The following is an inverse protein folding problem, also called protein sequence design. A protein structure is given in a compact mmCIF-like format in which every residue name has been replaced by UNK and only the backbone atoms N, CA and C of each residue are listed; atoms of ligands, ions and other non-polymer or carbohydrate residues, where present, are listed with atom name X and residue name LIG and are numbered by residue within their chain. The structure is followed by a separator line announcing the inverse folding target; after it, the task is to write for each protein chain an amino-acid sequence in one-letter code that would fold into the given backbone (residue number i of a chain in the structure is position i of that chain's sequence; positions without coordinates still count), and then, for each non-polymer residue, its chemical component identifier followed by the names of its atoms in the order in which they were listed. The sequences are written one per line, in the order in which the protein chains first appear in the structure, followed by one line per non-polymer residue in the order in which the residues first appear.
data_IF_123157078336
#
_entry.id   IF_123157078336
#
_cell.length_a   1.000
_cell.length_b   1.000
_cell.length_c   1.000
_cell.angle_alpha   90.00
_cell.angle_beta   90.00
_cell.angle_gamma   90.00
#
_symmetry.space_group_name_H-M   'P 1'
#
loop_
_entity.id
_entity.type
_entity.pdbx_description
1 polymer ?
#
# COMPACT_ATOMS: atom_id res chain seq x y z
N UNK A 1 30.10 10.04 -31.77
CA UNK A 1 28.43 10.64 -31.63
C UNK A 1 27.94 10.70 -29.92
N UNK A 2 27.92 11.25 -29.17
CA UNK A 2 27.65 11.23 -27.67
C UNK A 2 26.37 10.66 -27.64
N UNK A 3 26.21 9.64 -26.91
CA UNK A 3 24.61 8.86 -26.98
C UNK A 3 24.28 9.67 -25.24
N UNK A 4 23.10 10.63 -25.75
CA UNK A 4 22.18 11.05 -25.06
C UNK A 4 22.05 10.61 -23.75
N UNK A 5 22.19 10.46 -22.43
CA UNK A 5 21.85 10.05 -20.95
C UNK A 5 20.41 9.88 -20.96
N UNK A 6 19.62 8.51 -21.01
CA UNK A 6 18.61 8.02 -20.46
C UNK A 6 18.38 9.06 -19.41
N UNK A 7 16.92 9.33 -19.59
CA UNK A 7 16.58 10.25 -18.70
C UNK A 7 15.97 8.71 -17.62
N UNK A 8 16.62 8.90 -16.53
CA UNK A 8 16.24 7.76 -15.34
C UNK A 8 15.14 7.83 -14.68
N UNK A 9 14.09 7.53 -15.40
CA UNK A 9 12.77 7.54 -14.85
C UNK A 9 12.94 6.59 -13.72
N UNK A 10 13.14 6.40 -12.27
CA UNK A 10 13.54 5.70 -11.14
C UNK A 10 12.63 4.47 -11.32
N UNK A 11 11.37 4.24 -12.55
CA UNK A 11 10.30 3.21 -12.53
C UNK A 11 10.68 2.39 -13.83
N UNK A 12 11.35 2.71 -14.91
CA UNK A 12 11.43 1.63 -16.08
C UNK A 12 12.55 1.84 -16.55
N UNK A 13 13.49 0.79 -16.02
CA UNK A 13 15.23 0.62 -16.54
C UNK A 13 15.24 -0.72 -15.96
N UNK A 14 14.24 -1.88 -15.45
CA UNK A 14 14.29 -2.78 -15.11
C UNK A 14 13.10 -3.95 -15.52
N UNK A 15 13.28 -5.48 -14.85
CA UNK A 15 12.11 -6.08 -14.87
C UNK A 15 10.83 -5.66 -14.05
N UNK A 16 9.91 -5.81 -15.64
CA UNK A 16 8.45 -5.31 -14.35
C UNK A 16 7.40 -6.73 -14.81
N UNK A 17 6.97 -7.05 -13.84
CA UNK A 17 6.36 -8.05 -13.14
C UNK A 17 4.95 -8.45 -14.07
N UNK A 18 4.56 -9.66 -14.41
CA UNK A 18 3.42 -9.56 -15.24
C UNK A 18 2.05 -9.07 -14.00
N UNK A 19 1.79 -8.67 -13.04
CA UNK A 19 1.07 -8.00 -12.24
C UNK A 19 1.29 -7.07 -12.23
N UNK A 20 2.58 -6.47 -12.12
CA UNK A 20 2.28 -4.95 -11.93
C UNK A 20 1.67 -4.33 -13.56
N UNK A 21 1.89 -4.83 -14.19
CA UNK A 21 1.47 -4.66 -16.04
C UNK A 21 -0.13 -4.46 -16.20
N UNK A 22 -0.27 -5.77 -15.51
CA UNK A 22 -1.86 -6.11 -15.14
C UNK A 22 -2.75 -5.03 -14.45
N UNK A 23 -1.99 -4.39 -13.26
CA UNK A 23 -2.48 -3.79 -12.10
C UNK A 23 -2.76 -2.21 -13.10
N UNK A 24 -1.13 -1.75 -13.78
CA UNK A 24 -1.07 -0.85 -14.19
C UNK A 24 -2.69 -0.74 -15.57
N UNK A 25 -2.60 -1.76 -16.09
CA UNK A 25 -3.72 -1.69 -17.26
C UNK A 25 -4.96 -1.60 -16.73
N UNK A 26 -5.03 -2.00 -15.81
CA UNK A 26 -6.85 -2.20 -14.41
C UNK A 26 -6.93 -1.13 -14.73
N UNK A 27 -5.61 -0.03 -13.89
CA UNK A 27 -6.13 1.05 -13.22
C UNK A 27 -6.56 2.28 -14.70
N UNK A 28 -5.65 2.38 -15.79
CA UNK A 28 -5.81 2.69 -16.96
C UNK A 28 -7.52 2.34 -17.41
N UNK A 29 -8.01 1.53 -16.99
CA UNK A 29 -9.01 1.11 -18.25
C UNK A 29 -10.23 1.15 -16.76
N UNK A 30 -10.25 1.78 -15.37
CA UNK A 30 -10.91 1.87 -14.65
C UNK A 30 -10.86 2.98 -13.63
N UNK A 31 -10.44 4.40 -13.78
CA UNK A 31 -10.35 5.31 -13.37
C UNK A 31 -11.08 5.54 -12.19
N UNK A 32 -11.75 4.89 -11.71
CA UNK A 32 -13.15 4.96 -10.58
C UNK A 32 -12.44 4.26 -9.67
N UNK A 33 -11.40 3.40 -10.05
CA UNK A 33 -11.25 2.59 -8.53
C UNK A 33 -9.71 3.56 -7.96
N UNK A 34 -9.27 4.70 -8.43
CA UNK A 34 -8.27 5.22 -7.91
C UNK A 34 -9.23 6.24 -6.45
N UNK A 35 -9.93 6.80 -6.58
CA UNK A 35 -11.25 7.31 -5.59
C UNK A 35 -11.16 6.31 -4.29
N UNK A 36 -11.80 4.88 -5.05
CA UNK A 36 -11.82 3.66 -3.97
C UNK A 36 -10.70 3.28 -3.56
N UNK A 37 -9.38 3.15 -3.45
CA UNK A 37 -8.41 3.17 -3.40
C UNK A 37 -7.52 4.61 -2.50
N UNK A 38 -8.02 5.45 -2.85
CA UNK A 38 -7.95 6.72 -1.66
C UNK A 38 -8.45 7.00 -0.93
N UNK A 39 -10.18 6.72 -0.80
CA UNK A 39 -11.01 5.76 0.01
C UNK A 39 -10.34 5.29 1.39
N UNK A 40 -10.11 3.48 0.64
CA UNK A 40 -9.49 2.67 1.68
C UNK A 40 -8.06 3.43 2.30
N UNK A 41 -7.21 3.97 1.62
CA UNK A 41 -6.41 4.44 2.06
C UNK A 41 -6.61 5.64 3.75
N UNK A 42 -7.54 6.21 3.46
CA UNK A 42 -8.29 7.06 4.93
C UNK A 42 -8.71 6.24 5.43
N UNK A 43 -9.15 5.10 5.46
CA UNK A 43 -10.24 4.00 6.43
C UNK A 43 -8.85 3.77 7.21
N UNK A 44 -7.94 2.69 6.85
CA UNK A 44 -7.22 2.11 7.51
C UNK A 44 -5.70 2.93 7.84
N UNK A 45 -5.08 3.43 6.96
CA UNK A 45 -3.89 4.03 7.13
C UNK A 45 -3.75 5.42 7.65
N UNK A 46 -4.70 5.98 7.20
CA UNK A 46 -4.68 7.40 7.42
C UNK A 46 -5.60 7.78 8.16
N UNK A 47 -6.22 6.96 9.17
CA UNK A 47 -7.29 7.30 10.59
C UNK A 47 -6.79 8.15 11.25
N UNK A 48 -7.95 8.89 12.02
CA UNK A 48 -7.05 9.49 13.75
C UNK A 48 -7.90 8.22 14.47
N UNK A 49 -6.62 7.49 14.79
CA UNK A 49 -7.01 6.55 16.27
C UNK A 49 -7.58 7.46 17.47
N UNK A 50 -8.72 7.78 18.33
CA UNK A 50 -9.16 8.18 19.12
C UNK A 50 -7.94 6.92 20.33
N UNK A 51 -7.00 7.53 21.05
CA UNK A 51 -6.18 6.69 21.86
C UNK A 51 -6.78 6.53 23.61
N UNK A 52 -8.13 7.19 23.61
CA UNK A 52 -8.84 6.58 24.83
C UNK A 52 -9.31 5.09 24.35
N UNK A 53 -10.28 5.24 23.63
CA UNK A 53 -10.37 4.02 22.78
C UNK A 53 -9.18 2.81 22.63
N UNK A 54 -8.45 3.13 22.41
CA UNK A 54 -7.41 2.44 22.15
C UNK A 54 -6.83 1.75 23.10
N UNK A 55 -6.65 2.72 24.46
CA UNK A 55 -6.41 2.32 26.01
C UNK A 55 -7.34 1.50 26.36
N UNK A 56 -8.87 1.49 26.59
CA UNK A 56 -9.61 0.69 26.60
C UNK A 56 -9.51 -0.48 26.10
N UNK A 57 -9.28 -0.61 25.07
CA UNK A 57 -8.95 -1.89 23.89
C UNK A 57 -7.90 -2.61 24.54
N UNK A 58 -7.33 -2.30 24.66
CA UNK A 58 -6.14 -2.86 25.35
C UNK A 58 -5.97 -3.59 26.72
N UNK A 59 -7.13 -2.17 27.63
CA UNK A 59 -7.04 -2.87 28.61
C UNK A 59 -8.62 -3.81 28.64
N UNK A 60 -8.99 -4.25 28.33
CA UNK A 60 -10.09 -5.40 27.72
C UNK A 60 -9.69 -6.40 26.77
N UNK A 61 -8.39 -6.31 26.59
CA UNK A 61 -7.84 -7.13 25.94
C UNK A 61 -7.45 -8.97 26.64
N UNK A 62 -7.78 -9.79 26.07
CA UNK A 62 -7.30 -11.05 26.49
C UNK A 62 -6.32 -11.66 26.39
N UNK A 63 -4.89 -12.36 27.27
CA UNK A 63 -3.39 -12.70 26.81
C UNK A 63 -3.69 -13.14 25.85
N UNK A 64 -3.03 -13.33 24.51
CA UNK A 64 -2.64 -14.09 23.41
C UNK A 64 -1.43 -15.10 23.73
N UNK A 65 -1.49 -16.23 23.42
CA UNK A 65 -0.07 -17.03 23.51
C UNK A 65 0.61 -16.89 22.59
N UNK A 66 1.70 -16.49 22.35
CA UNK A 66 2.73 -16.02 21.31
C UNK A 66 2.80 -17.03 20.62
N UNK A 67 2.92 -17.22 19.30
CA UNK A 67 3.62 -18.47 18.08
C UNK A 67 4.95 -18.55 18.80
N UNK A 68 5.52 -19.66 18.80
CA UNK A 68 6.87 -19.82 18.72
C UNK A 68 7.12 -20.33 17.24
N UNK A 69 7.98 -19.16 16.98
CA UNK A 69 8.89 -19.31 15.41
C UNK A 69 10.40 -19.99 16.04
N UNK A 70 11.09 -21.19 15.88
CA UNK A 70 12.24 -22.02 15.42
C UNK A 70 13.42 -20.95 14.21
#
# INVERSE_FOLDING_TARGET
MKAKAADYRVRHGGYVSEFDKFIDNYMVEHPEIIADKRRGWYIWWDHLVDMKDQENQHDDAVPVKPYQYD
#
